data_IF_424566002277
#
_entry.id   IF_424566002277
#
_cell.length_a   1.000
_cell.length_b   1.000
_cell.length_c   1.000
_cell.angle_alpha   90.00
_cell.angle_beta   90.00
_cell.angle_gamma   90.00
#
_symmetry.space_group_name_H-M   'P 1'
#
loop_
_entity.id
_entity.type
_entity.pdbx_description
1 polymer ?
#
# COMPACT_ATOMS: atom_id res chain seq x y z
N UNK A 1 10.90 8.28 16.08
CA UNK A 1 11.01 6.95 15.28
C UNK A 1 12.09 7.33 14.54
N UNK A 2 12.73 6.23 14.12
CA UNK A 2 13.89 6.18 13.68
C UNK A 2 13.64 6.32 11.53
N UNK A 3 14.94 6.87 11.75
CA UNK A 3 14.69 7.04 9.83
C UNK A 3 14.83 5.70 9.34
N UNK A 4 14.37 5.84 7.90
CA UNK A 4 14.37 4.74 7.15
C UNK A 4 15.58 3.92 6.58
N UNK A 5 16.27 3.38 7.18
CA UNK A 5 17.49 2.64 7.05
C UNK A 5 17.63 2.17 5.75
N UNK A 6 17.76 2.74 4.85
CA UNK A 6 18.88 2.06 3.30
C UNK A 6 19.57 0.80 3.43
N UNK A 7 20.42 1.11 4.35
CA UNK A 7 21.76 0.02 4.50
C UNK A 7 21.25 -0.71 4.70
N UNK A 8 19.96 -0.66 5.56
CA UNK A 8 19.64 -2.43 6.37
C UNK A 8 18.89 -3.09 4.98
N UNK A 9 18.85 -2.66 3.86
CA UNK A 9 18.14 -3.56 2.61
C UNK A 9 18.96 -4.89 1.99
N UNK A 10 18.85 -5.69 1.79
CA UNK A 10 20.22 -6.40 0.44
C UNK A 10 20.19 -5.89 -0.58
N UNK A 11 21.40 -6.17 -0.99
CA UNK A 11 21.88 -5.61 -2.10
C UNK A 11 21.34 -6.13 -3.06
N UNK A 12 20.60 -7.44 -3.25
CA UNK A 12 20.00 -8.61 -3.54
C UNK A 12 18.74 -7.47 -4.24
N UNK A 13 18.03 -7.06 -3.19
CA UNK A 13 17.08 -6.79 -3.14
C UNK A 13 16.89 -5.34 -4.04
N UNK A 14 17.62 -4.04 -3.73
CA UNK A 14 18.40 -3.25 -4.02
C UNK A 14 18.51 -3.44 -5.44
N UNK A 15 19.03 -4.40 -5.78
CA UNK A 15 19.19 -4.37 -7.75
C UNK A 15 18.16 -4.97 -7.97
N UNK A 16 17.22 -5.45 -7.54
CA UNK A 16 15.84 -5.93 -8.20
C UNK A 16 14.82 -4.88 -8.17
N UNK A 17 14.58 -3.90 -7.16
CA UNK A 17 14.38 -2.73 -7.23
C UNK A 17 14.54 -1.78 -8.14
N UNK A 18 15.90 -1.48 -8.48
CA UNK A 18 16.43 -0.75 -9.50
C UNK A 18 16.12 -0.95 -10.55
N UNK A 19 16.14 -2.63 -11.07
CA UNK A 19 15.56 -2.84 -12.02
C UNK A 19 14.63 -2.61 -12.67
N UNK A 20 13.90 -3.35 -11.89
CA UNK A 20 12.45 -3.68 -12.29
C UNK A 20 11.39 -2.20 -11.62
N UNK A 21 12.11 -1.39 -11.13
CA UNK A 21 11.23 -0.05 -11.29
C UNK A 21 10.12 -0.23 -10.22
N UNK A 22 9.73 -1.03 -9.52
CA UNK A 22 7.89 -1.68 -8.79
C UNK A 22 8.02 -1.68 -7.38
N UNK A 23 7.41 -1.08 -6.74
CA UNK A 23 7.62 -1.88 -5.32
C UNK A 23 7.30 -3.18 -4.73
N UNK A 24 6.73 -3.87 -5.66
CA UNK A 24 7.00 -4.90 -5.75
C UNK A 24 7.93 -6.01 -4.93
N UNK A 25 9.22 -5.36 -6.22
CA UNK A 25 10.68 -5.55 -6.12
C UNK A 25 10.94 -5.48 -4.74
N UNK A 26 10.61 -4.41 -3.97
CA UNK A 26 10.86 -3.71 -2.82
C UNK A 26 10.57 -4.38 -1.58
N UNK A 27 9.21 -4.49 -1.76
CA UNK A 27 8.39 -5.69 -0.62
C UNK A 27 8.77 -7.01 -0.72
N UNK A 28 9.33 -7.45 -2.04
CA UNK A 28 10.11 -9.08 -2.00
C UNK A 28 11.11 -9.60 -0.45
N UNK A 29 10.91 -9.04 -0.13
CA UNK A 29 12.03 -8.84 1.42
C UNK A 29 11.57 -8.48 2.36
N UNK A 30 11.92 -9.34 3.55
CA UNK A 30 11.39 -8.08 5.11
C UNK A 30 11.93 -7.23 5.20
N UNK A 31 13.77 -6.85 5.07
CA UNK A 31 14.05 -5.63 5.18
C UNK A 31 13.28 -4.43 4.04
N UNK A 32 12.91 -4.82 3.20
CA UNK A 32 12.29 -3.83 2.45
C UNK A 32 10.97 -3.46 2.75
N UNK A 33 10.11 -4.61 3.17
CA UNK A 33 8.73 -4.05 4.23
C UNK A 33 9.31 -3.17 4.84
N UNK A 34 10.23 -3.72 5.91
CA UNK A 34 10.29 -3.01 7.61
C UNK A 34 10.85 -1.47 6.79
N UNK A 35 11.66 -0.88 6.09
CA UNK A 35 12.38 0.18 5.57
C UNK A 35 10.74 0.96 4.73
N UNK A 36 9.59 0.28 3.70
CA UNK A 36 8.91 0.80 3.30
C UNK A 36 7.65 1.16 4.57
N UNK A 37 7.77 0.23 5.80
CA UNK A 37 6.49 0.98 5.89
C UNK A 37 7.29 2.23 7.43
N UNK A 38 8.56 2.00 7.58
CA UNK A 38 8.93 3.06 8.37
C UNK A 38 9.14 4.02 7.48
N UNK A 39 8.91 4.04 6.25
CA UNK A 39 9.25 5.16 5.06
C UNK A 39 7.87 6.20 5.32
N UNK A 40 6.48 5.24 5.30
CA UNK A 40 5.13 5.60 5.65
C UNK A 40 4.93 6.16 6.56
N UNK A 41 5.59 6.01 7.87
CA UNK A 41 4.75 6.56 9.01
C UNK A 41 5.67 8.21 9.40
N UNK A 42 6.36 8.21 8.02
CA UNK A 42 6.82 9.72 8.20
C UNK A 42 6.04 10.66 7.30
N UNK A 43 5.21 10.04 6.07
CA UNK A 43 4.45 10.28 4.90
C UNK A 43 2.91 9.58 5.14
N UNK A 44 2.18 10.34 6.68
CA UNK A 44 1.00 10.30 6.60
C UNK A 44 -0.17 10.23 5.55
N UNK A 45 0.15 10.99 4.42
CA UNK A 45 -0.47 11.17 3.21
C UNK A 45 -0.47 9.32 2.35
N UNK A 46 0.79 8.93 2.56
CA UNK A 46 0.48 7.80 1.80
C UNK A 46 0.45 6.27 2.74
N UNK A 47 0.63 6.65 4.11
CA UNK A 47 0.21 5.53 4.83
C UNK A 47 -1.30 5.10 4.76
N UNK A 48 -2.03 6.11 5.46
CA UNK A 48 -3.66 5.40 4.90
C UNK A 48 -4.19 4.43 3.57
N UNK A 49 -3.20 4.96 2.37
CA UNK A 49 -3.25 3.83 1.55
C UNK A 49 -2.75 2.17 1.57
N UNK A 50 -1.54 2.33 2.09
CA UNK A 50 -0.90 1.02 2.96
C UNK A 50 -1.21 0.41 3.81
N UNK A 51 -2.85 1.17 4.63
CA UNK A 51 -3.68 0.32 5.60
C UNK A 51 -4.86 0.06 5.40
N UNK A 52 -5.26 0.52 4.56
CA UNK A 52 -6.22 0.18 3.35
C UNK A 52 -5.46 -0.83 2.44
N UNK A 53 -4.67 -0.84 1.88
CA UNK A 53 -4.00 -2.22 1.03
C UNK A 53 -4.21 -3.22 2.06
N UNK A 54 -3.79 -3.34 3.02
CA UNK A 54 -3.76 -4.30 4.02
C UNK A 54 -5.06 -5.04 5.03
N UNK A 55 -5.96 -3.91 4.65
CA UNK A 55 -7.36 -4.41 5.42
C UNK A 55 -7.98 -4.74 4.52
N UNK A 56 -7.80 -4.60 3.66
CA UNK A 56 -8.31 -5.86 2.17
C UNK A 56 -7.72 -7.26 1.92
N UNK A 57 -6.35 -7.14 2.01
CA UNK A 57 -5.50 -8.62 2.80
C UNK A 57 -5.80 -9.27 3.33
N UNK A 58 -6.21 -8.97 4.10
CA UNK A 58 -6.93 -9.50 5.61
C UNK A 58 -8.13 -9.89 5.38
N UNK A 59 -9.42 -8.94 4.94
CA UNK A 59 -10.72 -9.45 4.18
C UNK A 59 -10.37 -10.42 3.51
N UNK A 60 -9.44 -10.44 2.42
CA UNK A 60 -9.66 -11.87 1.57
C UNK A 60 -8.70 -12.97 1.85
N UNK A 61 -7.45 -13.02 2.84
CA UNK A 61 -7.21 -13.44 3.23
C UNK A 61 -7.78 -14.82 4.62
N UNK A 62 -9.36 -14.19 4.90
CA UNK A 62 -9.96 -15.06 6.19
C UNK A 62 -11.09 -15.05 5.57
N UNK A 63 -11.44 -15.40 4.30
CA UNK A 63 -12.67 -15.81 3.83
C UNK A 63 -13.61 -16.97 4.11
N UNK A 64 -13.31 -17.79 5.50
CA UNK A 64 -14.28 -18.67 6.00
C UNK A 64 -15.21 -18.51 6.58
N UNK A 65 -15.26 -17.37 6.68
CA UNK A 65 -16.75 -16.63 7.58
C UNK A 65 -16.80 -15.71 7.07
N UNK A 66 -18.32 -15.99 6.04
CA UNK A 66 -19.00 -14.88 5.58
C UNK A 66 -19.52 -13.80 6.76
N UNK A 67 -19.64 -14.21 7.83
CA UNK A 67 -19.90 -13.41 8.60
C UNK A 67 -19.19 -12.06 8.80
N UNK A 68 -18.51 -12.81 9.14
CA UNK A 68 -17.14 -12.33 9.99
C UNK A 68 -15.96 -11.19 9.18
N UNK A 69 -15.96 -11.96 7.48
CA UNK A 69 -15.90 -10.79 6.28
C UNK A 69 -16.70 -9.99 6.04
N UNK A 70 -18.23 -9.95 6.35
CA UNK A 70 -18.65 -8.42 5.47
C UNK A 70 -18.57 -8.04 6.92
N UNK A 71 -18.20 -8.27 8.29
CA UNK A 71 -18.56 -7.04 9.39
C UNK A 71 -16.61 -6.80 9.30
N UNK A 72 -15.80 -7.20 8.26
CA UNK A 72 -14.07 -6.47 8.50
C UNK A 72 -14.74 -5.93 6.96
N UNK A 73 -15.48 -6.36 6.07
CA UNK A 73 -15.54 -5.25 5.26
C UNK A 73 -16.70 -3.81 5.36
N UNK A 74 -17.47 -3.97 6.24
CA UNK A 74 -18.10 -2.66 6.70
C UNK A 74 -16.99 -1.63 7.56
N UNK A 75 -16.30 -2.25 8.17
CA UNK A 75 -15.28 -1.92 9.03
C UNK A 75 -14.33 -1.22 8.30
N UNK A 76 -13.31 -1.95 7.21
CA UNK A 76 -13.03 -1.19 5.57
C UNK A 76 -13.45 -0.11 5.46
N UNK A 77 -14.68 -0.23 4.93
CA UNK A 77 -15.89 0.37 4.25
C UNK A 77 -15.98 1.81 4.66
N UNK A 78 -16.15 1.69 6.31
CA UNK A 78 -16.20 3.46 6.83
C UNK A 78 -15.30 3.94 7.20
N UNK A 79 -13.94 3.22 7.74
CA UNK A 79 -12.92 3.77 7.84
C UNK A 79 -12.19 4.51 6.50
N UNK A 80 -12.11 3.86 5.70
CA UNK A 80 -11.17 4.09 4.34
C UNK A 80 -12.33 4.74 2.74
N UNK A 81 -13.39 4.93 3.34
CA UNK A 81 -14.23 4.89 1.67
C UNK A 81 -15.31 5.83 2.10
N UNK A 82 -15.88 5.99 3.02
CA UNK A 82 -17.23 6.00 3.49
C UNK A 82 -17.21 8.00 3.53
N UNK A 83 -18.28 8.67 2.72
CA UNK A 83 -18.07 10.12 2.92
C UNK A 83 -18.23 10.65 4.11
N UNK A 84 -18.42 9.89 5.32
CA UNK A 84 -18.17 10.26 6.58
C UNK A 84 -16.67 9.53 7.34
N UNK A 85 -15.87 9.41 6.27
CA UNK A 85 -14.92 8.63 6.78
C UNK A 85 -13.83 10.19 7.16
N UNK A 86 -12.59 9.81 7.96
CA UNK A 86 -11.80 11.03 8.33
C UNK A 86 -10.94 11.16 7.09
N UNK A 87 -10.72 12.30 6.82
CA UNK A 87 -9.80 12.59 5.68
C UNK A 87 -8.76 12.56 6.07
N UNK A 88 -8.06 12.07 6.95
CA UNK A 88 -6.54 11.41 7.34
C UNK A 88 -6.82 9.80 6.98
N UNK A 89 -7.55 9.25 6.89
CA UNK A 89 -8.23 7.91 6.43
C UNK A 89 -8.07 7.52 5.18
N UNK A 90 -9.17 8.33 4.79
CA UNK A 90 -9.84 7.98 3.38
C UNK A 90 -8.89 7.69 2.32
N UNK A 91 -9.26 6.98 1.31
CA UNK A 91 -8.70 6.83 -0.24
C UNK A 91 -8.85 7.21 -1.36
N UNK A 92 -8.66 8.83 -1.41
CA UNK A 92 -9.52 9.44 -2.38
C UNK A 92 -9.26 8.96 -3.38
N UNK A 93 -8.08 8.88 -4.05
CA UNK A 93 -7.09 9.08 -4.99
C UNK A 93 -7.56 7.26 -5.32
N UNK A 94 -7.81 6.31 -5.02
CA UNK A 94 -8.72 4.89 -5.74
C UNK A 94 -10.03 4.73 -5.27
N UNK A 95 -10.95 6.06 -5.21
CA UNK A 95 -12.30 6.16 -5.30
C UNK A 95 -12.72 7.24 -6.26
N UNK A 96 -12.92 6.83 -7.70
CA UNK A 96 -12.72 7.80 -8.63
C UNK A 96 -14.26 8.57 -8.97
N UNK A 97 -14.99 7.88 -8.29
CA UNK A 97 -16.39 8.94 -8.39
C UNK A 97 -17.50 8.22 -7.05
N UNK A 98 -18.69 8.90 -7.25
CA UNK A 98 -19.38 8.49 -6.01
C UNK A 98 -20.07 7.58 -6.19
N UNK A 99 -20.48 7.03 -7.51
CA UNK A 99 -21.26 5.56 -7.58
C UNK A 99 -20.12 4.67 -7.38
N UNK A 100 -18.57 4.82 -7.35
CA UNK A 100 -17.95 3.49 -5.76
C UNK A 100 -18.14 3.45 -4.83
N UNK A 101 -18.69 4.61 -4.09
CA UNK A 101 -19.31 4.64 -2.65
C UNK A 101 -20.23 4.00 -2.93
N UNK A 102 -21.59 4.27 -3.60
CA UNK A 102 -23.14 3.75 -3.48
C UNK A 102 -22.72 2.29 -4.10
N UNK A 103 -22.08 1.81 -4.85
CA UNK A 103 -21.88 0.69 -5.44
C UNK A 103 -21.61 -0.50 -4.16
N UNK A 104 -20.61 0.19 -3.45
CA UNK A 104 -19.80 -0.58 -2.34
C UNK A 104 -21.46 -0.95 -1.25
N UNK A 105 -21.38 0.48 -0.68
CA UNK A 105 -22.30 0.66 0.45
C UNK A 105 -24.04 -0.46 -0.06
N UNK A 106 -24.03 -0.02 -1.48
CA UNK A 106 -25.60 -1.02 -2.13
C UNK A 106 -25.09 -2.73 -1.38
N UNK A 107 -23.68 -3.02 -2.29
CA UNK A 107 -23.66 -4.64 -2.29
C UNK A 107 -23.25 -4.55 -0.59
N UNK A 108 -22.77 -4.02 0.42
CA UNK A 108 -22.65 -4.45 1.53
C UNK A 108 -24.34 -4.48 2.19
N UNK A 109 -25.22 -3.75 1.95
CA UNK A 109 -26.50 -3.93 2.24
C UNK A 109 -27.20 -5.24 2.01
N UNK A 110 -26.91 -5.21 0.24
CA UNK A 110 -27.47 -6.61 -0.23
C UNK A 110 -26.93 -8.01 0.48
N UNK A 111 -25.33 -7.66 1.23
CA UNK A 111 -24.70 -8.91 1.52
C UNK A 111 -23.91 -9.88 0.54
N UNK A 112 -23.13 -9.00 -0.91
CA UNK A 112 -23.08 -9.90 -2.05
C UNK A 112 -22.01 -9.98 -1.55
N UNK A 113 -21.10 -10.76 -1.13
CA UNK A 113 -19.88 -10.82 -0.70
C UNK A 113 -19.01 -11.27 -2.25
N UNK A 114 -19.39 -11.92 -3.18
CA UNK A 114 -18.66 -12.11 -3.82
C UNK A 114 -18.88 -10.85 -5.14
N UNK A 115 -19.45 -9.97 -5.30
CA UNK A 115 -18.90 -8.63 -5.65
C UNK A 115 -18.20 -7.77 -4.80
N UNK A 116 -18.51 -7.86 -3.60
CA UNK A 116 -17.39 -7.19 -2.48
C UNK A 116 -16.53 -6.88 -2.48
N UNK A 117 -15.82 -8.21 -2.27
CA UNK A 117 -14.29 -9.05 -2.59
C UNK A 117 -14.13 -8.46 -4.32
N UNK A 118 -14.54 -8.30 -5.43
CA UNK A 118 -13.94 -7.96 -6.89
C UNK A 118 -14.08 -6.93 -6.19
N UNK A 119 -14.91 -5.64 -5.84
CA UNK A 119 -14.77 -4.27 -6.04
C UNK A 119 -13.47 -3.93 -4.73
N UNK A 120 -13.50 -4.63 -3.70
CA UNK A 120 -12.63 -4.41 -2.62
C UNK A 120 -11.18 -4.57 -3.79
N UNK A 121 -11.01 -5.54 -4.18
CA UNK A 121 -9.49 -6.14 -4.89
C UNK A 121 -9.15 -5.19 -5.95
N UNK A 122 -10.68 -4.95 -6.45
CA UNK A 122 -9.90 -3.94 -7.49
C UNK A 122 -9.18 -2.47 -7.02
N UNK A 123 -10.37 -1.61 -5.67
CA UNK A 123 -9.45 -0.98 -5.03
C UNK A 123 -8.08 -0.70 -4.45
N UNK A 124 -7.78 -2.50 -4.00
CA UNK A 124 -6.68 -2.50 -3.53
C UNK A 124 -5.81 -2.61 -4.22
N UNK A 125 -5.83 -2.91 -5.80
CA UNK A 125 -4.79 -2.82 -6.85
C UNK A 125 -4.91 -1.42 -6.78
N UNK A 126 -5.42 -0.38 -7.18
CA UNK A 126 -5.76 0.69 -7.07
C UNK A 126 -4.64 1.76 -6.23
N UNK A 127 -5.06 1.16 -4.77
CA UNK A 127 -3.98 1.55 -3.50
C UNK A 127 -2.08 1.25 -4.27
N UNK A 128 -2.30 -0.09 -4.15
CA UNK A 128 -0.81 -0.76 -4.40
C UNK A 128 -0.60 0.33 -5.48
N UNK A 129 -1.02 0.84 -7.15
CA UNK A 129 -1.02 1.41 -8.22
C UNK A 129 -0.58 2.82 -6.98
N UNK A 130 -1.30 3.55 -6.68
CA UNK A 130 -1.01 4.87 -6.25
C UNK A 130 0.19 4.94 -4.87
N UNK A 131 0.32 3.82 -4.07
CA UNK A 131 1.85 3.91 -3.83
C UNK A 131 2.76 3.56 -4.36
N UNK A 132 2.95 2.73 -5.52
CA UNK A 132 3.89 2.58 -6.34
C UNK A 132 4.56 4.07 -7.00
N UNK A 133 3.60 5.01 -7.59
CA UNK A 133 3.67 5.86 -8.01
C UNK A 133 3.89 7.41 -7.55
N UNK A 134 3.28 7.74 -6.46
CA UNK A 134 3.39 8.84 -5.26
C UNK A 134 4.18 8.36 -4.39
N UNK A 135 4.56 7.16 -3.73
CA UNK A 135 5.38 6.92 -2.81
C UNK A 135 6.95 6.15 -3.27
N UNK A 136 6.93 5.21 -3.53
CA UNK A 136 7.20 4.64 -3.94
C UNK A 136 8.54 4.78 -5.18
N UNK A 137 8.15 5.21 -6.36
CA UNK A 137 9.11 6.07 -7.52
C UNK A 137 9.70 7.31 -7.01
N UNK A 138 9.46 8.05 -6.20
CA UNK A 138 10.13 9.24 -6.07
C UNK A 138 11.41 8.30 -5.23
N UNK A 139 11.53 7.35 -4.51
CA UNK A 139 12.64 6.84 -3.96
C UNK A 139 13.41 5.99 -4.51
N UNK A 140 13.41 5.85 -5.41
CA UNK A 140 14.27 5.14 -6.73
C UNK A 140 15.83 6.35 -6.97
N UNK A 141 16.17 7.44 -7.15
CA UNK A 141 17.49 8.08 -7.15
C UNK A 141 18.13 7.68 -5.67
N UNK A 142 17.53 7.33 -4.84
CA UNK A 142 18.42 7.63 -3.39
C UNK A 142 18.54 5.97 -3.39
N UNK A 143 17.89 5.19 -4.19
CA UNK A 143 18.65 3.59 -4.25
C UNK A 143 19.38 3.79 -4.91
N UNK A 144 19.61 4.02 -6.46
CA UNK A 144 20.50 4.29 -7.40
C UNK A 144 21.97 4.63 -6.81
N UNK A 145 22.06 5.91 -5.36
CA UNK A 145 22.69 6.71 -4.93
C UNK A 145 23.53 5.57 -3.50
N UNK A 146 23.39 4.21 -2.96
CA UNK A 146 23.34 3.48 -2.75
C UNK A 146 24.46 2.93 -3.20
N UNK A 147 23.69 2.04 -4.66
CA UNK A 147 24.50 1.76 -4.98
C UNK A 147 26.09 1.65 -6.62
N UNK A 148 25.99 2.99 -6.43
CA UNK A 148 27.12 4.24 -6.92
C UNK A 148 28.11 4.12 -5.78
N UNK A 149 28.02 3.84 -4.71
CA UNK A 149 29.16 3.98 -3.66
C UNK A 149 30.48 3.11 -4.18
N UNK A 150 31.08 3.10 -4.97
CA UNK A 150 32.70 2.61 -5.09
C UNK A 150 33.05 3.55 -6.70
N UNK A 151 33.56 4.72 -6.24
CA UNK A 151 34.61 4.62 -5.56
C UNK A 151 35.03 6.00 -5.22
N UNK A 152 35.05 6.34 -4.24
CA UNK A 152 35.86 7.61 -3.12
C UNK A 152 36.97 7.17 -2.22
N UNK A 153 37.88 6.68 -2.99
CA UNK A 153 39.29 5.99 -1.92
C UNK A 153 40.53 6.13 -2.60
N UNK A 154 41.45 7.20 -2.52
CA UNK A 154 42.75 7.74 -2.72
C UNK A 154 43.24 7.78 -3.58
N UNK A 155 43.45 9.36 -4.13
CA UNK A 155 44.82 9.81 -4.51
C UNK A 155 45.33 11.24 -3.78
N UNK A 156 45.79 10.67 -3.04
CA UNK A 156 46.64 11.90 -2.61
C UNK A 156 48.36 11.62 -3.23
#
# INVERSE_FOLDING_TARGET
MADPDLKSIPKKTLKKVIQECNLSALLSSDEGQAFFKSYLSHHPEHSKYWDFYNSVSEIILNSDNQEQQLDSIKECFEKHISIGADSEDRVDACIQNRADVDNLSKAINEKDCENLQKILSEKQQSAFEYLNQEAFLPLLPEFKGCTSKKTSCDLS
#
